data_IF_852837471767
#
_entry.id   IF_852837471767
#
_cell.length_a   1.000
_cell.length_b   1.000
_cell.length_c   1.000
_cell.angle_alpha   90.00
_cell.angle_beta   90.00
_cell.angle_gamma   90.00
#
_symmetry.space_group_name_H-M   'P 1'
#
loop_
_entity.id
_entity.type
_entity.pdbx_description
1 polymer ?
#
# COMPACT_ATOMS: atom_id res chain seq x y z
N UNK A 1 30.22 -1.86 11.43
CA UNK A 1 29.51 -2.77 11.07
C UNK A 1 28.38 -2.56 9.55
N UNK A 2 28.08 -3.32 8.60
CA UNK A 2 27.06 -3.53 7.72
C UNK A 2 25.60 -3.63 7.87
N UNK A 3 24.73 -2.59 7.70
CA UNK A 3 23.15 -2.49 7.91
C UNK A 3 22.77 -2.81 6.58
N UNK A 4 21.78 -4.04 6.28
CA UNK A 4 20.93 -3.98 5.24
C UNK A 4 19.51 -3.74 5.54
N UNK A 5 18.99 -2.35 4.83
CA UNK A 5 17.32 -2.46 4.69
C UNK A 5 16.53 -2.44 3.51
N UNK A 6 15.50 -3.93 3.66
CA UNK A 6 14.77 -3.81 2.55
C UNK A 6 13.53 -2.88 2.83
N UNK A 7 13.81 -1.78 2.13
CA UNK A 7 11.96 -1.28 1.85
C UNK A 7 12.41 0.37 2.78
N UNK A 8 12.31 1.26 2.09
CA UNK A 8 12.46 2.73 2.48
C UNK A 8 11.28 3.82 1.74
N UNK A 9 10.54 3.37 2.53
CA UNK A 9 8.84 3.92 2.83
C UNK A 9 9.11 4.46 3.94
N UNK A 10 8.07 4.91 4.39
CA UNK A 10 8.00 5.31 5.98
C UNK A 10 8.84 4.48 7.25
N UNK A 11 8.75 3.48 7.72
CA UNK A 11 9.22 3.24 8.60
C UNK A 11 11.11 3.06 8.25
N UNK A 12 11.49 2.20 7.05
CA UNK A 12 12.49 2.27 6.53
C UNK A 12 13.06 3.93 6.34
N UNK A 13 12.90 5.18 5.55
CA UNK A 13 13.36 6.14 5.53
C UNK A 13 13.66 6.75 7.13
N UNK A 14 12.54 6.37 8.19
CA UNK A 14 12.72 6.76 9.49
C UNK A 14 14.03 6.25 10.15
N UNK A 15 13.94 4.85 10.14
CA UNK A 15 15.18 3.72 10.71
C UNK A 15 16.39 4.38 9.57
N UNK A 16 16.39 4.71 8.82
CA UNK A 16 17.98 5.01 7.47
C UNK A 16 18.07 6.37 8.30
N UNK A 17 17.31 7.45 8.48
CA UNK A 17 17.12 8.59 9.03
C UNK A 17 18.15 8.52 10.40
N UNK A 18 17.60 7.91 11.06
CA UNK A 18 18.07 7.75 12.32
C UNK A 18 19.46 7.32 13.06
N UNK A 19 19.40 6.04 11.62
CA UNK A 19 20.42 5.38 12.26
C UNK A 19 22.22 6.54 11.44
N UNK A 20 21.35 7.35 10.24
CA UNK A 20 22.77 8.02 9.60
C UNK A 20 22.90 9.45 10.66
N UNK A 21 21.85 9.47 10.85
CA UNK A 21 21.96 10.74 11.96
C UNK A 21 22.91 10.69 13.55
N UNK A 22 22.29 9.62 14.29
CA UNK A 22 23.03 9.13 15.30
C UNK A 22 24.11 7.83 15.75
N UNK A 23 24.26 7.27 14.78
CA UNK A 23 25.18 6.35 14.67
C UNK A 23 25.94 6.21 13.75
N UNK A 24 27.02 6.83 13.79
CA UNK A 24 28.45 6.74 13.04
C UNK A 24 28.98 5.70 12.91
N UNK A 25 29.76 5.07 11.66
CA UNK A 25 30.71 4.31 11.98
C UNK A 25 29.99 2.83 11.20
N UNK A 26 28.82 3.17 10.64
CA UNK A 26 27.74 1.83 9.59
C UNK A 26 28.07 2.17 8.46
N UNK A 27 27.61 1.47 7.23
CA UNK A 27 27.76 0.92 6.07
C UNK A 27 26.25 0.82 5.88
N UNK A 28 25.36 1.95 5.48
CA UNK A 28 23.96 1.52 5.20
C UNK A 28 23.55 1.37 3.53
N UNK A 29 23.34 0.07 3.86
CA UNK A 29 22.92 -0.48 2.00
C UNK A 29 20.96 -0.73 1.95
N UNK A 30 20.49 0.26 1.43
CA UNK A 30 19.55 -0.19 1.02
C UNK A 30 18.68 -0.38 -0.13
N UNK A 31 17.67 -1.55 -0.09
CA UNK A 31 16.71 -1.94 -1.30
C UNK A 31 15.76 -1.55 -1.61
N UNK A 32 14.85 -0.79 -2.33
CA UNK A 32 13.68 -0.51 -2.73
C UNK A 32 13.48 -0.71 -4.20
N UNK A 33 12.24 -1.13 -4.19
CA UNK A 33 11.18 -2.23 -5.18
C UNK A 33 10.97 -1.06 -5.96
N UNK A 34 10.40 0.14 -5.18
CA UNK A 34 9.54 1.59 -6.29
C UNK A 34 10.79 2.48 -6.67
N UNK A 35 10.55 2.90 -7.38
CA UNK A 35 11.18 4.49 -8.07
C UNK A 35 11.64 5.53 -6.96
N UNK A 36 10.62 5.75 -6.17
CA UNK A 36 10.83 6.83 -4.97
C UNK A 36 10.39 5.99 -3.55
N UNK A 37 10.61 6.89 -2.59
CA UNK A 37 11.07 6.78 -1.12
C UNK A 37 10.30 7.60 -0.42
N UNK A 38 9.53 7.53 0.83
CA UNK A 38 8.78 8.28 1.97
C UNK A 38 7.43 9.02 1.57
N UNK A 39 6.92 7.85 0.26
CA UNK A 39 5.82 8.57 -0.36
C UNK A 39 4.59 8.53 0.47
N UNK A 40 4.36 9.59 1.17
CA UNK A 40 2.81 9.96 1.81
C UNK A 40 1.67 9.52 1.37
N UNK A 41 1.49 7.81 1.81
CA UNK A 41 0.04 7.19 1.02
C UNK A 41 -0.95 7.69 1.71
N UNK A 42 -0.77 8.50 2.61
CA UNK A 42 -2.32 9.32 3.65
C UNK A 42 -2.54 10.39 2.51
N UNK A 43 -1.92 10.65 1.85
CA UNK A 43 -2.46 11.83 0.91
C UNK A 43 -3.09 11.72 -0.90
N UNK A 44 -2.68 10.24 -0.90
CA UNK A 44 -2.80 9.91 -2.00
C UNK A 44 -4.62 10.53 -2.53
N UNK A 45 -5.26 10.80 -2.04
CA UNK A 45 -6.83 10.35 -2.13
C UNK A 45 -6.99 11.82 -2.11
N UNK A 46 -6.37 13.29 -1.07
CA UNK A 46 -6.34 14.69 -1.87
C UNK A 46 -5.61 14.64 -3.00
N UNK A 47 -4.51 13.60 -3.28
CA UNK A 47 -4.17 14.07 -4.55
C UNK A 47 -5.20 13.77 -5.30
N UNK A 48 -5.63 12.52 -5.69
CA UNK A 48 -6.45 12.11 -6.61
C UNK A 48 -8.02 12.96 -6.68
N UNK A 49 -8.24 13.79 -5.54
CA UNK A 49 -9.15 14.31 -5.47
C UNK A 49 -9.26 16.24 -5.98
N UNK A 50 -8.02 16.08 -6.25
CA UNK A 50 -7.35 17.63 -6.64
C UNK A 50 -7.17 18.38 -5.92
N UNK A 51 -7.53 17.84 -3.97
CA UNK A 51 -6.97 19.23 -3.69
C UNK A 51 -5.64 19.25 -2.92
N UNK A 52 -4.54 18.94 -3.13
CA UNK A 52 -3.23 19.59 -2.97
C UNK A 52 -2.81 19.41 -4.75
N UNK A 53 -2.20 20.37 -5.05
CA UNK A 53 -1.73 20.63 -6.46
C UNK A 53 -0.28 19.54 -6.66
N UNK A 54 -0.49 18.54 -7.28
CA UNK A 54 0.68 17.69 -7.67
C UNK A 54 1.06 16.69 -6.76
N UNK A 55 2.30 15.91 -6.70
CA UNK A 55 2.37 14.96 -5.82
C UNK A 55 3.67 15.46 -5.03
N UNK A 56 4.66 16.58 -5.85
CA UNK A 56 5.59 16.39 -4.75
C UNK A 56 5.39 17.16 -3.21
N UNK A 57 4.40 17.57 -2.78
CA UNK A 57 4.27 17.72 -1.32
C UNK A 57 3.90 16.48 -0.49
N UNK A 58 3.96 14.85 -1.17
CA UNK A 58 3.85 13.33 -0.89
C UNK A 58 5.09 13.23 -0.69
N UNK A 59 5.99 13.85 -0.80
CA UNK A 59 7.68 12.91 -0.20
C UNK A 59 8.12 14.20 0.92
N UNK A 60 8.55 13.28 1.83
CA UNK A 60 9.44 14.04 2.73
C UNK A 60 11.30 13.85 2.84
N UNK A 61 11.63 12.68 2.06
CA UNK A 61 12.85 12.84 1.79
C UNK A 61 12.82 12.10 0.42
N UNK A 62 14.30 11.79 -0.05
CA UNK A 62 14.47 11.46 -1.20
C UNK A 62 16.12 10.36 -1.16
N UNK A 63 16.13 9.39 -2.39
CA UNK A 63 17.38 9.06 -2.48
C UNK A 63 18.52 9.72 -2.54
N UNK A 64 18.74 10.71 -2.85
CA UNK A 64 19.95 12.35 -2.82
C UNK A 64 20.37 12.35 -1.51
N UNK A 65 18.78 12.51 -0.87
CA UNK A 65 19.01 13.43 0.39
C UNK A 65 19.52 12.13 1.80
N UNK A 66 19.32 10.40 1.49
CA UNK A 66 19.95 9.78 2.55
C UNK A 66 21.17 9.45 1.65
N UNK A 67 21.71 9.52 0.30
CA UNK A 67 22.37 9.03 -0.03
C UNK A 67 23.77 10.24 0.50
N UNK A 68 23.55 11.65 0.50
CA UNK A 68 24.10 12.95 1.17
C UNK A 68 24.27 12.50 2.57
N UNK A 69 23.64 11.66 3.09
CA UNK A 69 24.37 11.33 4.46
C UNK A 69 24.99 9.83 4.44
N UNK A 70 25.50 9.30 3.63
CA UNK A 70 26.38 8.35 3.51
C UNK A 70 25.61 6.88 3.80
N UNK A 71 23.94 6.87 3.09
CA UNK A 71 23.16 5.60 2.84
C UNK A 71 23.51 5.08 1.31
N UNK A 72 23.79 4.11 0.97
CA UNK A 72 23.74 3.70 -0.73
C UNK A 72 22.47 2.53 -0.84
N UNK A 73 21.96 3.59 -1.70
CA UNK A 73 20.38 3.04 -1.94
C UNK A 73 19.91 2.64 -3.79
N UNK A 74 19.32 1.44 -3.67
CA UNK A 74 19.32 0.68 -4.93
C UNK A 74 17.80 0.88 -5.32
N UNK A 75 17.57 2.04 -5.93
CA UNK A 75 16.09 1.78 -6.36
C UNK A 75 15.59 1.09 -7.23
N UNK A 76 14.50 0.33 -7.38
CA UNK A 76 13.91 -0.53 -8.38
C UNK A 76 14.59 -1.70 -8.63
N UNK A 77 14.32 -1.81 -7.20
CA UNK A 77 15.68 -3.24 -7.12
C UNK A 77 14.62 -3.93 -6.09
N UNK A 78 14.55 -4.90 -6.64
CA UNK A 78 13.27 -5.99 -5.89
C UNK A 78 14.34 -7.15 -5.05
N UNK A 79 14.47 -7.26 -3.93
CA UNK A 79 15.18 -8.25 -2.85
C UNK A 79 14.36 -9.41 -3.36
N UNK A 80 15.02 -10.72 -3.48
CA UNK A 80 14.23 -11.54 -4.32
C UNK A 80 14.67 -12.65 -3.19
N UNK A 81 15.32 -12.62 -2.45
CA UNK A 81 15.85 -14.00 -1.30
C UNK A 81 16.72 -13.30 -0.45
N UNK A 82 16.59 -13.96 0.58
CA UNK A 82 17.88 -13.49 1.61
C UNK A 82 17.91 -15.32 2.65
N UNK A 83 19.18 -15.24 2.29
CA UNK A 83 20.00 -16.43 2.93
C UNK A 83 20.26 -16.30 4.49
N UNK A 84 19.06 -16.56 5.20
CA UNK A 84 19.95 -15.98 7.18
C UNK A 84 20.47 -16.86 7.77
N UNK A 85 21.12 -17.58 7.26
CA UNK A 85 22.30 -18.56 7.58
C UNK A 85 23.20 -18.14 7.39
N UNK A 86 23.44 -17.87 5.80
CA UNK A 86 24.85 -16.86 5.35
C UNK A 86 25.01 -15.17 5.57
N UNK A 87 23.69 -15.04 5.80
CA UNK A 87 23.50 -13.50 6.25
C UNK A 87 23.47 -12.92 4.69
N UNK A 88 22.73 -13.27 3.77
CA UNK A 88 23.19 -12.76 2.88
C UNK A 88 21.57 -12.07 1.92
N UNK A 89 21.97 -10.86 1.57
CA UNK A 89 20.28 -10.20 0.72
C UNK A 89 20.83 -10.45 -0.72
N UNK A 90 20.03 -10.88 -1.91
CA UNK A 90 19.90 -11.26 -3.02
C UNK A 90 18.73 -10.25 -3.37
N UNK A 91 18.88 -9.67 -4.28
CA UNK A 91 18.17 -8.55 -5.02
C UNK A 91 18.47 -8.44 -6.46
N UNK A 92 16.96 -8.31 -7.31
CA UNK A 92 17.32 -7.95 -8.86
C UNK A 92 16.67 -6.46 -9.04
N UNK A 93 17.42 -5.82 -9.65
CA UNK A 93 17.26 -4.38 -10.36
C UNK A 93 16.36 -4.61 -11.42
N UNK A 94 15.20 -3.33 -11.91
CA UNK A 94 14.55 -3.36 -13.19
C UNK A 94 15.31 -3.57 -14.27
N UNK A 95 16.37 -3.26 -13.92
CA UNK A 95 17.13 -3.25 -15.66
C UNK A 95 17.61 -5.15 -15.74
N UNK A 96 17.43 -5.81 -14.74
CA UNK A 96 17.92 -7.02 -14.50
C UNK A 96 19.18 -7.52 -13.95
N UNK A 97 20.27 -6.69 -13.49
CA UNK A 97 21.09 -6.37 -12.52
C UNK A 97 20.82 -7.22 -11.26
N UNK A 98 21.99 -8.27 -11.10
CA UNK A 98 22.19 -9.02 -9.64
C UNK A 98 22.45 -8.46 -8.66
N UNK A 99 22.51 -8.36 -7.49
CA UNK A 99 23.21 -8.00 -6.44
C UNK A 99 22.97 -8.95 -5.35
N UNK A 100 24.38 -8.95 -4.66
CA UNK A 100 24.30 -9.88 -3.51
C UNK A 100 25.15 -9.69 -2.53
N UNK A 101 24.61 -9.11 -1.42
CA UNK A 101 24.59 -8.47 -0.22
C UNK A 101 24.82 -9.38 1.31
N UNK A 102 26.53 -8.62 1.83
CA UNK A 102 26.12 -9.85 3.27
C UNK A 102 25.39 -8.27 4.15
N UNK A 103 25.27 -8.99 5.22
CA UNK A 103 24.58 -8.10 6.44
C UNK A 103 25.08 -8.57 7.74
N UNK A 104 25.57 -7.72 9.08
CA UNK A 104 25.60 -7.73 10.21
C UNK A 104 24.71 -7.42 10.56
N UNK A 105 23.76 -6.94 10.46
CA UNK A 105 22.37 -6.82 10.58
C UNK A 105 21.55 -6.31 9.73
N UNK A 106 20.14 -6.94 9.56
CA UNK A 106 19.26 -6.97 8.52
C UNK A 106 17.62 -6.36 9.10
N UNK A 107 17.02 -5.27 8.17
CA UNK A 107 15.83 -4.48 8.81
C UNK A 107 14.69 -4.58 7.80
N UNK A 108 13.89 -5.71 7.73
CA UNK A 108 12.65 -5.88 7.16
C UNK A 108 11.83 -4.87 7.48
N UNK A 109 11.90 -3.78 6.65
CA UNK A 109 10.59 -2.88 6.26
C UNK A 109 9.85 -2.47 5.04
N UNK A 110 9.52 -3.79 5.19
CA UNK A 110 8.45 -4.26 3.54
C UNK A 110 7.16 -4.04 3.20
N UNK A 111 6.68 -3.48 4.48
CA UNK A 111 5.58 -2.85 4.48
C UNK A 111 4.31 -3.52 4.58
N UNK A 112 3.19 -3.10 3.66
CA UNK A 112 2.27 -4.07 3.34
C UNK A 112 1.28 -4.32 1.88
N UNK A 113 0.81 -5.37 1.71
CA UNK A 113 0.52 -5.40 0.35
C UNK A 113 -1.18 -5.34 0.12
N UNK A 114 -1.73 -4.97 -0.33
CA UNK A 114 -3.62 -4.75 -0.83
C UNK A 114 -3.72 -6.31 -0.92
N UNK A 115 -4.82 -6.77 0.08
CA UNK A 115 -5.53 -8.19 -0.17
C UNK A 115 -5.79 -8.35 -1.12
N UNK A 116 -5.41 -9.48 -1.99
CA UNK A 116 -6.06 -9.90 -3.21
C UNK A 116 -7.49 -10.57 -3.46
N UNK A 117 -8.41 -10.35 -3.42
CA UNK A 117 -9.59 -10.29 -3.68
C UNK A 117 -10.01 -11.64 -4.54
N UNK A 118 -10.48 -12.78 -4.15
CA UNK A 118 -10.74 -13.93 -5.23
C UNK A 118 -11.95 -13.38 -5.91
N UNK A 119 -11.96 -12.38 -7.09
CA UNK A 119 -12.77 -11.89 -7.60
C UNK A 119 -12.58 -12.01 -9.18
N UNK A 120 -13.54 -12.51 -10.07
CA UNK A 120 -13.46 -12.84 -11.21
C UNK A 120 -13.39 -11.32 -12.20
N UNK A 121 -12.50 -11.52 -13.27
CA UNK A 121 -12.57 -10.10 -13.66
C UNK A 121 -12.03 -9.03 -13.09
N UNK A 122 -11.29 -9.44 -11.87
CA UNK A 122 -10.07 -7.80 -11.15
C UNK A 122 -8.52 -7.77 -12.24
N UNK A 123 -8.47 -8.64 -13.24
CA UNK A 123 -7.62 -8.12 -14.37
C UNK A 123 -7.96 -7.24 -15.56
N UNK A 124 -8.92 -7.24 -15.08
CA UNK A 124 -9.61 -6.34 -16.50
C UNK A 124 -8.95 -4.85 -16.66
N UNK A 125 -8.95 -4.02 -17.80
CA UNK A 125 -8.41 -2.91 -17.78
C UNK A 125 -9.55 -1.66 -16.84
N UNK A 126 -9.15 -0.89 -16.50
CA UNK A 126 -9.67 -0.18 -15.12
C UNK A 126 -10.42 -0.67 -13.88
N UNK A 127 -9.56 -1.51 -13.96
CA UNK A 127 -9.64 -2.80 -12.28
C UNK A 127 -8.44 -1.90 -11.53
N UNK A 128 -8.62 -1.39 -10.27
CA UNK A 128 -7.07 -0.35 -9.85
C UNK A 128 -7.10 -0.98 -8.49
N UNK A 129 -5.96 -1.20 -7.94
CA UNK A 129 -5.60 -0.75 -6.75
C UNK A 129 -4.84 0.41 -6.13
N UNK A 130 -5.36 0.64 -4.88
CA UNK A 130 -4.33 2.34 -4.68
C UNK A 130 -3.97 2.11 -3.21
N UNK A 131 -2.59 1.70 -3.54
CA UNK A 131 -1.56 1.64 -2.30
C UNK A 131 -0.20 2.71 -2.40
N UNK A 132 0.29 2.47 -3.82
CA UNK A 132 1.82 3.34 -4.10
C UNK A 132 1.50 4.69 -5.11
N UNK A 133 2.46 5.36 -5.05
CA UNK A 133 2.18 6.40 -5.91
C UNK A 133 2.28 6.37 -7.20
N UNK A 134 2.62 5.11 -7.60
CA UNK A 134 2.34 5.11 -9.24
C UNK A 134 0.95 4.75 -9.24
N UNK A 135 0.27 4.21 -8.53
CA UNK A 135 -1.59 3.49 -8.77
C UNK A 135 -1.94 4.90 -8.59
N UNK A 136 -1.83 5.93 -7.72
CA UNK A 136 -2.23 7.20 -7.68
C UNK A 136 -2.18 7.75 -8.94
N UNK A 137 -1.13 8.15 -9.48
CA UNK A 137 -0.54 8.43 -11.01
C UNK A 137 -1.51 7.49 -11.93
N UNK A 138 -1.04 6.72 -11.79
CA UNK A 138 -2.24 6.10 -12.67
C UNK A 138 -3.71 6.20 -12.91
N UNK A 139 -4.16 6.29 -11.95
CA UNK A 139 -6.23 6.96 -11.64
C UNK A 139 -5.86 8.04 -11.92
N UNK A 140 -5.14 8.94 -11.79
CA UNK A 140 -5.02 10.16 -12.16
C UNK A 140 -5.23 10.53 -13.83
N UNK A 141 -4.45 9.81 -14.23
CA UNK A 141 -3.77 10.39 -15.67
C UNK A 141 -5.29 9.02 -16.68
N UNK A 142 -5.90 8.18 -16.18
CA UNK A 142 -6.97 7.89 -16.69
C UNK A 142 -8.05 8.08 -16.85
N UNK A 143 -8.35 9.24 -15.42
CA UNK A 143 -9.66 10.09 -15.28
C UNK A 143 -9.34 11.27 -16.28
N UNK A 144 -7.99 12.27 -16.74
CA UNK A 144 -7.67 13.09 -17.37
C UNK A 144 -8.00 12.81 -18.91
N UNK A 145 -7.13 11.56 -19.53
CA UNK A 145 -7.49 11.00 -20.69
C UNK A 145 -8.74 10.75 -21.27
N UNK A 146 -9.75 10.02 -19.81
CA UNK A 146 -10.87 9.45 -20.64
C UNK A 146 -11.57 9.93 -19.72
N UNK A 147 -12.54 10.51 -20.62
CA UNK A 147 -13.45 11.12 -20.37
C UNK A 147 -15.06 10.20 -20.10
N UNK A 148 -14.77 9.22 -20.69
CA UNK A 148 -15.76 8.18 -20.78
C UNK A 148 -15.57 7.63 -19.58
N UNK A 149 -15.57 7.59 -18.43
CA UNK A 149 -15.16 7.22 -16.99
C UNK A 149 -15.79 7.86 -16.17
N UNK A 150 -17.65 7.54 -16.21
CA UNK A 150 -18.29 8.58 -15.25
C UNK A 150 -18.76 7.52 -13.97
N UNK A 151 -18.58 6.11 -13.93
CA UNK A 151 -18.87 5.29 -13.04
C UNK A 151 -18.12 4.68 -12.32
N UNK A 152 -17.60 4.93 -11.31
CA UNK A 152 -17.18 4.63 -10.27
C UNK A 152 -17.39 3.20 -8.98
N UNK A 153 -16.89 2.64 -8.94
CA UNK A 153 -17.17 1.59 -7.76
C UNK A 153 -16.04 1.59 -6.90
N UNK A 154 -15.91 2.09 -5.64
CA UNK A 154 -15.42 1.60 -4.58
C UNK A 154 -15.50 0.56 -3.85
N UNK A 155 -14.92 -0.50 -4.34
CA UNK A 155 -14.99 -2.09 -2.98
C UNK A 155 -14.51 -1.83 -1.83
N UNK A 156 -15.06 -2.01 -0.85
CA UNK A 156 -14.09 -1.24 0.49
C UNK A 156 -14.37 -0.35 1.26
N UNK A 157 -15.53 -0.35 2.37
CA UNK A 157 -15.80 1.30 2.97
C UNK A 157 -14.68 1.27 4.21
N UNK A 158 -13.92 1.00 4.22
CA UNK A 158 -12.79 1.41 5.22
C UNK A 158 -12.09 3.30 4.86
N UNK A 159 -11.53 3.45 5.53
CA UNK A 159 -10.90 4.87 5.29
C UNK A 159 -10.57 5.13 3.74
N UNK A 160 -9.74 4.10 3.54
CA UNK A 160 -9.31 4.28 1.67
C UNK A 160 -10.30 4.70 1.00
N UNK A 161 -11.62 3.76 0.92
CA UNK A 161 -12.60 3.70 0.31
C UNK A 161 -13.42 4.69 0.36
N UNK A 162 -13.39 5.23 1.47
CA UNK A 162 -14.20 6.61 2.24
C UNK A 162 -13.95 7.61 1.14
N UNK A 163 -12.36 7.95 1.75
CA UNK A 163 -11.52 8.83 0.79
C UNK A 163 -11.14 8.68 -0.43
N UNK A 164 -11.45 7.78 -1.07
CA UNK A 164 -11.47 7.36 -2.57
C UNK A 164 -12.55 7.91 -3.17
N UNK A 165 -13.99 7.74 -2.51
CA UNK A 165 -15.03 7.79 -3.14
C UNK A 165 -15.71 9.47 -2.91
N UNK A 166 -14.93 10.24 -1.84
CA UNK A 166 -15.02 11.86 -2.07
C UNK A 166 -13.93 12.05 -3.05
N UNK A 167 -12.86 11.66 -3.33
CA UNK A 167 -11.65 11.89 -4.28
C UNK A 167 -12.51 11.78 -5.82
N UNK A 168 -13.33 10.38 -6.12
CA UNK A 168 -14.16 10.57 -7.26
C UNK A 168 -15.14 11.47 -6.95
N UNK A 169 -16.10 11.59 -6.35
CA UNK A 169 -16.98 12.74 -6.44
C UNK A 169 -16.52 14.13 -6.69
N UNK A 170 -15.63 14.61 -6.53
CA UNK A 170 -14.78 15.73 -6.61
C UNK A 170 -14.22 15.94 -8.53
N UNK A 171 -14.27 14.55 -8.75
CA UNK A 171 -14.20 14.48 -10.61
C UNK A 171 -15.69 14.25 -11.07
N UNK A 172 -16.43 14.50 -10.17
CA UNK A 172 -17.84 14.78 -10.97
C UNK A 172 -18.50 13.53 -11.01
N UNK A 173 -17.99 12.86 -10.44
CA UNK A 173 -18.10 10.94 -10.96
C UNK A 173 -19.30 10.44 -10.16
N UNK A 174 -19.98 9.79 -10.75
CA UNK A 174 -20.90 8.98 -10.23
C UNK A 174 -20.39 7.55 -9.11
N UNK A 175 -20.75 7.74 -7.89
CA UNK A 175 -19.82 6.79 -6.94
C UNK A 175 -20.25 5.81 -6.10
N UNK A 176 -20.36 4.33 -6.69
CA UNK A 176 -20.58 3.27 -5.70
C UNK A 176 -19.84 3.15 -4.68
N UNK A 177 -20.41 3.20 -3.18
CA UNK A 177 -19.23 3.34 -2.43
C UNK A 177 -20.01 1.16 -1.72
N UNK A 178 -18.85 0.42 -1.92
CA UNK A 178 -19.85 -1.21 -2.06
C UNK A 178 -19.29 -1.71 -0.61
N UNK A 179 -19.48 -2.51 0.23
CA UNK A 179 -19.20 -3.04 1.25
C UNK A 179 -19.95 -4.31 1.60
N UNK A 180 -19.31 -5.42 1.61
CA UNK A 180 -19.68 -6.40 2.36
C UNK A 180 -20.57 -6.52 3.91
N UNK A 181 -19.51 -5.60 4.89
CA UNK A 181 -20.36 -5.54 5.99
C UNK A 181 -21.58 -4.46 5.44
N UNK A 182 -21.90 -4.15 7.26
CA UNK A 182 -23.45 -3.31 6.91
C UNK A 182 -23.09 -1.89 7.05
N UNK A 183 -21.97 -1.23 6.71
CA UNK A 183 -21.75 0.00 7.22
C UNK A 183 -20.74 0.88 7.02
N UNK A 184 -19.90 1.95 6.52
CA UNK A 184 -18.49 2.42 6.37
C UNK A 184 -17.76 2.12 7.56
N UNK A 185 -16.46 2.38 7.99
CA UNK A 185 -15.72 2.21 9.15
C UNK A 185 -16.04 1.57 10.30
N UNK A 186 -16.76 0.05 9.88
CA UNK A 186 -17.43 -0.85 10.98
C UNK A 186 -16.49 -0.85 11.84
N UNK A 187 -15.02 -0.94 11.53
CA UNK A 187 -13.90 -1.60 12.41
C UNK A 187 -13.37 -0.34 13.02
N UNK A 188 -13.80 0.48 12.71
CA UNK A 188 -12.83 1.75 13.33
C UNK A 188 -13.57 2.44 14.07
N UNK A 189 -14.83 2.81 14.00
CA UNK A 189 -16.03 3.71 14.61
C UNK A 189 -17.29 2.91 15.44
N UNK A 190 -17.87 3.61 16.78
CA UNK A 190 -19.00 3.48 17.06
C UNK A 190 -19.98 3.85 16.32
N UNK A 191 -20.97 3.45 16.20
CA UNK A 191 -22.74 3.64 15.59
C UNK A 191 -22.83 5.23 15.53
N UNK A 192 -23.03 5.73 16.44
CA UNK A 192 -22.99 7.50 16.27
C UNK A 192 -22.11 7.71 15.36
N UNK A 193 -20.41 7.70 15.10
CA UNK A 193 -19.76 8.55 14.33
C UNK A 193 -20.03 7.74 12.78
N UNK A 194 -20.14 6.27 12.88
CA UNK A 194 -20.29 6.03 11.46
C UNK A 194 -21.84 6.48 10.75
N UNK A 195 -22.77 6.36 11.35
CA UNK A 195 -24.33 7.19 11.19
C UNK A 195 -23.95 8.81 10.43
N UNK A 196 -23.23 9.37 11.13
CA UNK A 196 -22.87 10.56 10.77
C UNK A 196 -22.17 10.55 9.88
N UNK A 197 -21.11 9.76 9.40
CA UNK A 197 -20.24 9.42 8.26
C UNK A 197 -21.76 9.52 7.07
N UNK A 198 -22.37 8.41 7.18
CA UNK A 198 -22.73 7.41 6.25
C UNK A 198 -24.00 8.36 5.65
N UNK A 199 -24.76 9.31 6.52
CA UNK A 199 -25.42 10.85 6.47
C UNK A 199 -24.87 11.60 5.92
N UNK A 200 -23.19 12.08 5.68
CA UNK A 200 -22.35 12.92 4.83
C UNK A 200 -22.45 12.07 3.60
N UNK A 201 -22.02 10.96 3.91
CA UNK A 201 -21.93 10.12 2.12
C UNK A 201 -22.90 10.53 1.65
N UNK A 202 -23.84 9.99 1.76
CA UNK A 202 -25.39 10.07 0.95
C UNK A 202 -25.37 11.87 0.82
N UNK A 203 -25.48 12.92 1.33
CA UNK A 203 -25.38 14.30 1.26
C UNK A 203 -25.06 14.69 0.29
N UNK A 204 -23.87 13.76 -0.14
CA UNK A 204 -22.54 14.45 -1.01
C UNK A 204 -22.52 13.00 -2.18
N UNK A 205 -23.70 12.91 -2.69
CA UNK A 205 -24.60 12.03 -3.38
C UNK A 205 -23.47 10.75 -3.68
N UNK A 206 -23.08 10.03 -2.98
CA UNK A 206 -22.50 8.74 -2.94
C UNK A 206 -23.38 8.06 -2.42
N UNK A 207 -23.40 6.76 -3.47
CA UNK A 207 -24.66 5.31 -3.52
C UNK A 207 -23.62 4.48 -2.51
N UNK A 208 -24.21 4.28 -1.38
CA UNK A 208 -23.92 3.32 -0.28
C UNK A 208 -24.41 1.81 -0.72
N UNK A 209 -23.84 1.01 -1.00
CA UNK A 209 -24.01 -0.57 -1.38
C UNK A 209 -23.43 -1.59 -0.21
N UNK A 210 -24.16 -1.50 0.47
CA UNK A 210 -23.41 -2.32 2.11
C UNK A 210 -24.30 -3.64 2.03
N UNK A 211 -23.68 -4.41 2.71
CA UNK A 211 -24.22 -5.86 2.72
C UNK A 211 -24.39 -6.73 0.99
N UNK A 212 -23.24 -6.20 0.46
CA UNK A 212 -22.63 -6.69 -0.73
C UNK A 212 -21.43 -7.32 -1.26
N UNK A 213 -21.62 -8.08 -1.57
CA UNK A 213 -20.32 -9.07 -1.75
C UNK A 213 -19.89 -9.02 -2.94
N UNK A 214 -18.74 -8.29 -3.62
CA UNK A 214 -18.30 -8.53 -5.15
C UNK A 214 -17.92 -9.67 -5.07
N UNK A 215 -18.28 -10.22 -6.36
CA UNK A 215 -18.02 -11.85 -7.00
C UNK A 215 -17.55 -12.13 -7.83
N UNK A 216 -18.12 -10.64 -9.06
CA UNK A 216 -17.38 -10.89 -10.29
C UNK A 216 -17.21 -9.64 -11.11
N UNK A 217 -16.01 -8.80 -11.43
CA UNK A 217 -16.28 -7.78 -12.70
C UNK A 217 -16.41 -8.09 -13.76
N UNK A 218 -17.08 -7.71 -14.46
CA UNK A 218 -17.75 -8.10 -16.14
C UNK A 218 -17.03 -7.29 -16.90
N UNK A 219 -16.94 -7.24 -18.14
CA UNK A 219 -16.60 -6.59 -19.01
C UNK A 219 -15.90 -7.13 -20.53
N UNK A 220 -15.89 -6.33 -21.76
CA UNK A 220 -14.92 -7.24 -23.10
C UNK A 220 -13.71 -6.21 -22.91
N UNK A 221 -12.59 -6.70 -22.41
CA UNK A 221 -11.44 -5.89 -22.18
C UNK A 221 -11.14 -4.84 -20.82
N UNK A 222 -12.10 -4.66 -20.89
CA UNK A 222 -11.94 -3.55 -19.45
C UNK A 222 -13.83 -3.82 -19.15
N UNK A 223 -13.54 -2.85 -17.74
CA UNK A 223 -15.07 -3.01 -17.19
C UNK A 223 -16.17 -2.57 -17.54
N UNK A 224 -17.18 -3.20 -17.30
CA UNK A 224 -18.51 -2.48 -17.82
C UNK A 224 -19.06 -2.60 -16.51
N UNK A 225 -19.30 -3.76 -15.77
CA UNK A 225 -20.49 -3.59 -14.19
C UNK A 225 -19.84 -4.59 -13.64
N UNK A 226 -19.81 -4.63 -12.15
CA UNK A 226 -20.02 -5.38 -11.05
C UNK A 226 -20.32 -6.53 -10.78
N UNK A 227 -21.08 -7.72 -10.34
CA UNK A 227 -21.80 -8.40 -9.84
C UNK A 227 -21.75 -8.25 -8.47
N UNK A 228 -22.61 -8.81 -7.39
CA UNK A 228 -22.49 -8.85 -6.11
C UNK A 228 -23.71 -9.98 -5.99
N UNK A 229 -23.92 -10.28 -4.58
CA UNK A 229 -24.56 -11.03 -3.45
C UNK A 229 -26.25 -10.75 -4.30
N UNK A 230 -26.66 -9.08 -4.63
CA UNK A 230 -27.53 -8.81 -4.19
C UNK A 230 -27.97 -7.74 -5.57
N UNK A 231 -27.25 -8.36 -6.47
CA UNK A 231 -27.51 -7.63 -8.07
C UNK A 231 -25.84 -7.08 -9.02
N UNK A 232 -26.04 -6.31 -9.95
CA UNK A 232 -25.25 -5.64 -10.65
C UNK A 232 -25.58 -4.36 -10.77
N UNK A 233 -24.22 -3.86 -11.29
CA UNK A 233 -23.80 -2.54 -10.90
C UNK A 233 -23.21 -2.07 -12.49
N UNK A 234 -23.76 -0.99 -13.29
CA UNK A 234 -22.66 -1.04 -14.22
C UNK A 234 -22.31 0.24 -14.11
N UNK A 235 -20.44 0.10 -14.32
CA UNK A 235 -19.61 0.83 -13.87
C UNK A 235 -18.38 1.24 -15.07
N UNK A 236 -18.07 2.13 -15.04
CA UNK A 236 -16.48 2.12 -15.93
C UNK A 236 -15.36 1.90 -15.30
N UNK A 237 -15.18 2.32 -14.28
CA UNK A 237 -13.90 1.87 -13.33
C UNK A 237 -14.00 1.50 -12.03
N UNK A 238 -13.37 0.11 -11.39
CA UNK A 238 -13.48 -0.37 -10.15
C UNK A 238 -12.06 -0.09 -8.91
N UNK A 239 -12.01 0.09 -8.09
CA UNK A 239 -11.01 0.07 -7.22
C UNK A 239 -11.18 -0.51 -5.48
N UNK A 240 -10.44 -1.61 -5.63
CA UNK A 240 -10.35 -2.61 -4.42
C UNK A 240 -9.81 -1.76 -3.70
N UNK A 241 -10.51 -1.85 -2.79
CA UNK A 241 -9.69 -1.19 -1.29
C UNK A 241 -10.50 -2.07 0.16
N UNK A 242 -10.01 -3.42 0.19
CA UNK A 242 -10.46 -4.59 1.01
C UNK A 242 -9.74 -4.82 1.98
N UNK A 243 -8.87 -3.63 2.08
CA UNK A 243 -7.72 -3.32 3.16
C UNK A 243 -6.30 -4.42 2.93
N UNK A 244 -5.46 -4.34 3.60
CA UNK A 244 -4.37 -4.87 3.35
C UNK A 244 -3.60 -5.96 4.51
N UNK A 245 -2.54 -6.61 3.97
CA UNK A 245 -1.82 -7.94 4.64
C UNK A 245 -0.32 -7.43 4.59
N UNK A 246 0.29 -7.72 5.90
CA UNK A 246 1.98 -8.08 5.60
C UNK A 246 2.48 -8.13 4.69
N UNK A 247 3.12 -7.58 4.40
CA UNK A 247 4.47 -8.62 3.23
C UNK A 247 5.65 -8.76 3.78
N UNK A 248 5.22 -10.41 4.09
CA UNK A 248 6.24 -11.41 4.96
C UNK A 248 6.58 -12.80 4.27
N UNK A 249 6.58 -11.99 2.87
CA UNK A 249 7.10 -13.33 2.11
C UNK A 249 8.88 -13.59 2.07
N UNK A 250 9.55 -13.15 2.82
CA UNK A 250 10.47 -12.95 2.30
C UNK A 250 11.70 -13.35 3.47
N UNK A 251 10.37 -13.76 4.70
CA UNK A 251 10.85 -14.22 6.07
C UNK A 251 10.23 -15.25 6.25
N UNK A 252 9.42 -16.00 5.31
CA UNK A 252 8.24 -16.83 5.40
C UNK A 252 9.15 -18.43 5.91
N UNK A 253 8.11 -19.06 6.79
CA UNK A 253 9.04 -20.60 6.71
C UNK A 253 10.48 -20.22 7.81
N UNK A 254 10.80 -18.85 8.32
CA UNK A 254 12.08 -18.60 9.28
C UNK A 254 12.04 -17.69 10.06
N UNK A 255 11.03 -16.73 9.98
CA UNK A 255 10.80 -15.55 10.58
C UNK A 255 9.14 -16.03 11.77
N UNK A 256 9.12 -16.00 12.61
CA UNK A 256 7.92 -16.38 13.68
C UNK A 256 6.88 -15.22 12.78
N UNK A 257 5.82 -15.45 12.64
CA UNK A 257 4.55 -14.93 12.30
C UNK A 257 3.20 -14.82 13.27
N UNK A 258 2.37 -13.30 13.19
CA UNK A 258 1.43 -13.63 13.92
C UNK A 258 0.60 -14.16 12.90
N UNK A 259 -0.54 -14.50 13.58
CA UNK A 259 -2.28 -15.01 13.38
C UNK A 259 -2.10 -13.90 11.29
N UNK A 260 -1.97 -12.24 11.60
CA UNK A 260 -2.33 -11.89 10.83
C UNK A 260 -1.00 -11.59 9.74
N UNK A 261 -0.39 -12.76 10.00
CA UNK A 261 0.72 -12.64 8.97
C UNK A 261 2.32 -11.49 9.03
N UNK A 262 1.93 -10.96 9.84
CA UNK A 262 3.33 -9.95 10.71
C UNK A 262 4.07 -10.72 11.27
N UNK A 263 5.37 -9.97 10.64
CA UNK A 263 6.49 -10.88 11.62
C UNK A 263 6.47 -9.98 13.45
N UNK A 264 6.32 -11.42 14.13
CA UNK A 264 5.98 -11.12 15.38
C UNK A 264 7.87 -10.46 15.99
N UNK A 265 7.58 -9.58 16.54
CA UNK A 265 8.85 -8.82 17.06
C UNK A 265 8.63 -8.22 18.29
N UNK A 266 9.90 -8.34 19.49
CA UNK A 266 9.82 -7.53 20.69
C UNK A 266 9.99 -6.42 20.62
N UNK A 267 10.16 -5.36 21.94
CA UNK A 267 9.44 -4.04 21.85
C UNK A 267 11.17 -3.13 21.47
N UNK A 268 12.17 -3.99 20.75
CA UNK A 268 13.51 -3.33 20.36
C UNK A 268 13.33 -3.70 18.97
N UNK A 269 11.94 -4.33 17.51
CA UNK A 269 11.85 -4.39 16.60
C UNK A 269 12.88 -5.94 16.44
N UNK A 270 13.26 -6.76 17.24
CA UNK A 270 13.81 -7.71 17.09
C UNK A 270 12.99 -8.75 16.79
N UNK A 271 13.35 -9.37 15.75
CA UNK A 271 12.57 -10.84 15.00
C UNK A 271 13.43 -11.92 15.82
N UNK A 272 12.89 -13.31 15.65
CA UNK A 272 12.71 -14.85 15.98
C UNK A 272 14.33 -14.92 15.78
N UNK A 273 14.70 -14.08 14.61
CA UNK A 273 16.15 -14.25 14.42
C UNK A 273 17.37 -13.95 14.53
N UNK A 274 19.08 -14.02 15.02
CA UNK A 274 19.49 -12.96 15.55
C UNK A 274 19.74 -11.85 14.53
N UNK A 275 20.19 -10.64 14.54
CA UNK A 275 20.12 -9.64 13.32
C UNK A 275 19.39 -9.43 12.51
N UNK A 276 18.41 -9.90 12.90
CA UNK A 276 16.67 -9.28 12.12
C UNK A 276 16.14 -8.58 12.99
N UNK A 277 15.64 -7.89 12.03
CA UNK A 277 15.05 -6.59 12.64
C UNK A 277 13.48 -6.61 11.77
N UNK A 278 12.73 -6.53 12.09
CA UNK A 278 11.04 -6.36 11.33
C UNK A 278 10.65 -4.92 11.96
N UNK A 279 9.99 -3.92 10.79
CA UNK A 279 9.39 -2.51 11.21
C UNK A 279 8.48 -2.26 10.24
N UNK A 280 7.55 -1.08 10.79
CA UNK A 280 6.52 -0.99 9.95
C UNK A 280 5.38 -2.07 9.83
N UNK A 281 4.94 -1.82 9.07
CA UNK A 281 3.66 -2.34 8.70
C UNK A 281 3.86 -4.33 8.57
N UNK A 282 5.01 -4.48 7.91
CA UNK A 282 4.96 -6.20 7.85
C UNK A 282 5.68 -6.19 9.53
N UNK A 283 5.68 -5.53 10.27
CA UNK A 283 5.68 -6.53 11.75
C UNK A 283 4.67 -5.64 12.90
N UNK A 284 4.62 -6.69 13.81
CA UNK A 284 3.85 -6.69 15.24
C UNK A 284 4.52 -6.52 16.23
N UNK A 285 3.91 -5.84 17.72
CA UNK A 285 4.75 -6.30 19.06
C UNK A 285 3.96 -6.48 19.41
N UNK A 286 4.69 -8.02 19.77
CA UNK A 286 3.60 -8.81 20.55
C UNK A 286 3.85 -8.85 22.11
N UNK A 287 2.85 -8.52 23.16
CA UNK A 287 3.33 -7.98 24.22
C UNK A 287 2.98 -9.39 24.92
#
# INVERSE_FOLDING_TARGET
MKIVVVGANHAGTACINTMLDNYKGNEVVVFDSNSNISFLGCGMALWIGGQIAGSNGLFYSSKDKLEAKGAKIHMETRVTNIDFDKKIVYATGKDGKKYEENYDKLILSTGSLPIDLPIIGKDLENVQYVKLFQNAQEVINKLEANKTIEKVAVVGAGYIGVELAEAFKRWGKEVYLVDAADCCLCTYYDKLFRDKMNTQLKEHGIKLEYEQLVREIKGNGKVEKIITNKGEFPVDMVVLCAGFKPNTDLGKGKIELFKNGAYIVDRTQKTSLDDVYAIGDCATVFD
#
